data_IF_466836627611
#
_entry.id   IF_466836627611
#
_cell.length_a   1.000
_cell.length_b   1.000
_cell.length_c   1.000
_cell.angle_alpha   90.00
_cell.angle_beta   90.00
_cell.angle_gamma   90.00
#
_symmetry.space_group_name_H-M   'P 1'
#
loop_
_entity.id
_entity.type
_entity.pdbx_description
1 polymer ?
#
# COMPACT_ATOMS: atom_id res chain seq x y z
N UNK A 1 -40.93 -11.12 -20.51
CA UNK A 1 -40.55 -10.80 -20.10
C UNK A 1 -39.82 -10.78 -19.71
N UNK A 2 -39.91 -10.81 -19.86
CA UNK A 2 -39.16 -11.10 -18.99
C UNK A 2 -37.93 -10.29 -18.88
N UNK A 3 -37.80 -9.91 -18.83
CA UNK A 3 -36.80 -9.42 -18.67
C UNK A 3 -36.35 -8.76 -18.19
N UNK A 4 -36.52 -8.86 -18.08
CA UNK A 4 -36.18 -7.80 -17.45
C UNK A 4 -35.31 -8.15 -16.63
N UNK A 5 -35.43 -8.58 -16.69
CA UNK A 5 -34.01 -8.57 -15.81
C UNK A 5 -33.22 -8.27 -16.04
N UNK A 6 -32.99 -8.11 -16.47
CA UNK A 6 -31.95 -8.27 -16.04
C UNK A 6 -31.18 -7.10 -15.80
N UNK A 7 -31.27 -6.81 -15.71
CA UNK A 7 -30.60 -5.81 -14.95
C UNK A 7 -30.53 -5.55 -14.26
N UNK A 8 -30.97 -5.66 -14.60
CA UNK A 8 -29.88 -5.85 -13.35
C UNK A 8 -29.38 -5.80 -12.67
N UNK A 9 -29.33 -6.24 -13.07
CA UNK A 9 -28.31 -6.03 -12.91
C UNK A 9 -27.14 -5.59 -13.14
N UNK A 10 -27.84 -5.20 -12.93
CA UNK A 10 -26.79 -4.06 -12.40
C UNK A 10 -26.65 -4.24 -11.65
N UNK A 11 -26.36 -4.26 -11.92
CA UNK A 11 -26.33 -3.48 -11.07
C UNK A 11 -25.75 -3.02 -10.48
N UNK A 12 -25.87 -3.16 -10.38
CA UNK A 12 -25.40 -3.26 -10.20
C UNK A 12 -24.14 -3.26 -9.70
N UNK A 13 -24.58 -3.21 -9.60
CA UNK A 13 -23.83 -3.06 -9.62
C UNK A 13 -23.23 -2.60 -8.73
N UNK A 14 -23.35 -2.70 -9.01
CA UNK A 14 -22.93 -2.32 -8.58
C UNK A 14 -22.38 -2.05 -8.06
N UNK A 15 -22.48 -1.62 -8.11
CA UNK A 15 -22.25 -1.44 -7.79
C UNK A 15 -21.63 -1.25 -7.45
N UNK A 16 -21.40 -0.82 -7.07
CA UNK A 16 -20.88 -0.47 -7.31
C UNK A 16 -20.78 0.00 -6.65
N UNK A 17 -20.28 0.39 -6.89
CA UNK A 17 -20.37 0.83 -6.05
C UNK A 17 -19.93 1.24 -5.42
N UNK A 18 -19.68 0.76 -5.22
CA UNK A 18 -19.09 1.26 -4.33
C UNK A 18 -18.39 2.65 -3.89
N UNK A 19 -18.42 2.67 -4.97
CA UNK A 19 -18.04 3.87 -4.78
C UNK A 19 -17.33 5.18 -4.04
N UNK A 20 -16.83 5.73 -4.07
CA UNK A 20 -16.81 7.11 -3.59
C UNK A 20 -15.83 7.13 -1.94
N UNK A 21 -15.83 5.22 -1.66
CA UNK A 21 -14.96 5.49 -0.56
C UNK A 21 -13.69 4.86 -0.88
N UNK A 22 -13.01 5.28 0.50
CA UNK A 22 -11.49 4.71 0.23
C UNK A 22 -11.50 3.34 -0.03
N UNK A 23 -11.20 2.74 -0.89
CA UNK A 23 -11.08 1.75 -1.50
C UNK A 23 -9.45 0.59 -1.24
N UNK A 24 -9.43 -0.29 -1.27
CA UNK A 24 -8.55 -1.16 -1.77
C UNK A 24 -8.42 -1.34 -2.73
N UNK A 25 -7.14 -1.02 -3.93
CA UNK A 25 -6.61 -1.53 -5.42
C UNK A 25 -5.98 -2.86 -4.84
N UNK A 26 -6.11 -3.56 -6.08
CA UNK A 26 -5.59 -4.93 -6.59
C UNK A 26 -4.67 -4.51 -7.11
N UNK A 27 -3.06 -5.03 -6.73
CA UNK A 27 -1.84 -4.95 -7.39
C UNK A 27 -1.52 -6.42 -7.90
N UNK A 28 -1.57 -6.14 -9.84
CA UNK A 28 -1.14 -7.21 -10.27
C UNK A 28 -0.20 -6.97 -10.44
N UNK A 29 1.05 -6.14 -10.56
CA UNK A 29 2.17 -6.08 -10.80
C UNK A 29 3.20 -5.34 -10.21
N UNK A 30 4.24 -5.33 -9.14
CA UNK A 30 4.84 -4.20 -8.34
C UNK A 30 5.58 -3.59 -8.98
N UNK A 31 5.39 -3.03 -10.43
CA UNK A 31 5.71 -2.03 -11.24
C UNK A 31 4.85 -1.08 -10.78
N UNK A 32 3.73 -1.30 -10.35
CA UNK A 32 2.64 0.04 -9.98
C UNK A 32 3.34 0.63 -9.05
N UNK A 33 4.04 0.12 -7.90
CA UNK A 33 4.50 0.85 -6.87
C UNK A 33 5.63 1.71 -7.09
N UNK A 34 6.20 1.22 -8.14
CA UNK A 34 7.71 2.75 -8.83
C UNK A 34 7.01 3.82 -8.52
N UNK A 35 8.23 4.61 -7.70
CA UNK A 35 7.96 5.88 -7.72
C UNK A 35 8.58 6.48 -5.72
N UNK A 36 8.27 7.26 -5.77
CA UNK A 36 8.54 8.23 -4.72
C UNK A 36 7.49 8.14 -3.33
N UNK A 37 7.70 7.90 -2.00
CA UNK A 37 6.52 7.64 -1.39
C UNK A 37 6.85 8.33 0.02
N UNK A 38 5.89 8.97 0.93
CA UNK A 38 6.29 9.73 1.49
C UNK A 38 5.15 9.72 3.24
N UNK A 39 6.00 9.29 3.83
CA UNK A 39 5.03 8.94 4.93
C UNK A 39 5.74 9.38 6.44
N UNK A 40 5.19 8.98 7.60
CA UNK A 40 5.38 8.78 8.97
C UNK A 40 5.99 7.91 9.66
N UNK A 41 6.64 8.14 10.65
CA UNK A 41 7.33 6.99 11.54
C UNK A 41 7.35 6.99 12.80
N UNK A 42 7.01 6.27 13.54
CA UNK A 42 7.23 6.51 15.15
C UNK A 42 9.04 6.41 15.34
N UNK A 43 9.41 7.08 15.96
CA UNK A 43 10.66 7.42 16.73
C UNK A 43 10.40 7.62 18.22
N UNK A 44 11.48 7.37 18.40
CA UNK A 44 12.14 7.62 20.39
C UNK A 44 11.92 9.34 20.34
N UNK A 45 12.37 9.66 19.58
CA UNK A 45 12.30 11.15 19.17
C UNK A 45 10.84 11.69 19.12
N UNK A 46 9.58 10.86 18.63
CA UNK A 46 8.50 11.10 18.38
C UNK A 46 8.43 10.98 17.16
N UNK A 47 7.33 11.51 16.09
CA UNK A 47 7.17 11.11 14.24
C UNK A 47 8.16 11.83 14.06
N UNK A 48 8.88 11.02 12.57
CA UNK A 48 9.58 11.56 11.76
C UNK A 48 9.02 11.29 10.59
N UNK A 49 10.08 12.25 9.65
CA UNK A 49 9.25 11.79 8.23
C UNK A 49 9.98 11.07 7.63
N UNK A 50 9.12 9.90 6.80
CA UNK A 50 10.21 8.91 6.19
C UNK A 50 9.76 9.08 4.19
N UNK A 51 10.55 8.60 3.84
CA UNK A 51 10.62 8.77 2.20
C UNK A 51 11.24 7.12 1.51
N UNK A 52 10.47 6.73 0.98
CA UNK A 52 10.45 5.36 0.17
C UNK A 52 10.25 5.82 -1.34
N UNK A 53 11.52 5.04 -1.72
CA UNK A 53 11.86 4.71 -3.77
C UNK A 53 11.39 3.20 -3.76
N UNK A 54 10.84 3.29 -4.33
CA UNK A 54 10.31 1.36 -4.65
C UNK A 54 10.62 1.74 -6.79
N UNK A 55 11.55 0.70 -6.91
CA UNK A 55 12.05 0.37 -7.94
C UNK A 55 10.79 -0.53 -9.15
N UNK A 56 11.10 -0.62 -10.34
CA UNK A 56 10.31 -1.25 -11.16
C UNK A 56 10.07 -2.68 -10.66
N UNK A 57 11.18 -3.37 -10.11
CA UNK A 57 10.99 -4.31 -9.56
C UNK A 57 10.82 -4.69 -8.88
N UNK A 58 10.29 -3.71 -7.67
CA UNK A 58 9.55 -3.65 -6.33
C UNK A 58 10.51 -3.65 -5.60
N UNK A 59 12.06 -3.41 -5.50
CA UNK A 59 13.12 -3.14 -4.42
C UNK A 59 12.73 -2.01 -4.24
N UNK A 60 12.73 -1.54 -2.56
CA UNK A 60 12.77 -0.54 -2.06
C UNK A 60 13.46 0.24 -1.60
N UNK A 61 13.89 0.99 -0.58
CA UNK A 61 14.76 1.67 0.39
C UNK A 61 14.21 3.22 0.84
N UNK A 62 13.79 2.70 2.56
CA UNK A 62 13.04 3.86 3.30
C UNK A 62 14.13 4.55 4.29
N UNK A 63 13.70 5.83 4.03
CA UNK A 63 14.99 6.43 5.00
C UNK A 63 14.01 7.77 5.79
N UNK A 64 14.59 8.07 6.49
CA UNK A 64 14.52 9.50 7.31
C UNK A 64 16.11 10.61 7.52
N UNK A 65 15.73 11.46 8.26
CA UNK A 65 16.53 12.36 8.05
C UNK A 65 18.08 11.79 8.87
N UNK A 66 17.54 10.70 9.43
CA UNK A 66 18.67 9.84 10.48
C UNK A 66 19.53 8.76 9.66
N UNK A 67 19.01 8.62 8.51
CA UNK A 67 19.41 7.71 7.35
C UNK A 67 18.52 6.57 6.75
N UNK A 68 19.05 5.27 6.92
CA UNK A 68 18.36 4.17 6.40
C UNK A 68 17.49 3.46 7.26
N UNK A 69 16.03 3.63 7.10
CA UNK A 69 15.02 3.05 7.94
C UNK A 69 14.87 1.19 7.65
N UNK A 70 14.38 1.46 6.41
CA UNK A 70 14.34 -0.08 5.82
C UNK A 70 15.11 -0.33 4.49
N UNK A 71 14.93 -1.69 4.12
CA UNK A 71 15.25 -1.67 2.74
C UNK A 71 14.74 -2.91 2.46
N UNK A 72 14.01 -3.65 1.21
CA UNK A 72 13.80 -4.77 1.09
C UNK A 72 13.12 -4.97 -0.81
N UNK A 73 11.99 -5.62 -0.52
CA UNK A 73 11.69 -5.96 -1.64
C UNK A 73 9.81 -6.27 -1.59
N UNK A 74 9.49 -5.40 -2.40
CA UNK A 74 7.77 -5.72 -2.63
C UNK A 74 7.96 -6.98 -3.39
N UNK A 75 6.87 -7.70 -3.53
CA UNK A 75 6.38 -9.14 -4.13
C UNK A 75 5.43 -9.46 -3.64
N UNK A 76 4.51 -10.32 -5.02
CA UNK A 76 3.44 -10.75 -5.45
C UNK A 76 3.09 -12.45 -4.45
N UNK A 77 2.43 -12.67 -3.79
CA UNK A 77 2.62 -13.92 -3.52
C UNK A 77 0.74 -14.48 -3.61
N UNK A 78 0.11 -15.42 -4.62
CA UNK A 78 -1.01 -15.79 -4.34
C UNK A 78 -2.13 -14.27 -4.63
N UNK A 79 -1.60 -13.70 -5.36
CA UNK A 79 -2.28 -12.12 -5.74
C UNK A 79 -2.27 -11.18 -4.76
N UNK A 80 -1.43 -11.45 -3.63
CA UNK A 80 -1.49 -10.58 -1.96
C UNK A 80 -0.39 -10.11 -2.82
N UNK A 81 0.09 -8.72 -2.25
CA UNK A 81 1.05 -7.63 -1.97
C UNK A 81 1.68 -8.20 -0.53
N UNK A 82 2.72 -8.12 -0.77
CA UNK A 82 3.74 -8.68 0.28
C UNK A 82 5.12 -7.87 0.28
N UNK A 83 6.06 -8.09 1.45
CA UNK A 83 7.31 -7.25 1.84
C UNK A 83 8.08 -7.89 2.68
N UNK A 84 9.37 -7.91 2.14
CA UNK A 84 10.18 -8.21 3.29
C UNK A 84 11.77 -7.30 2.93
N UNK A 85 11.69 -6.61 4.33
CA UNK A 85 12.82 -6.14 4.61
C UNK A 85 14.44 -6.95 5.79
N UNK A 86 15.03 -6.77 5.70
CA UNK A 86 16.25 -6.99 6.29
C UNK A 86 16.00 -7.56 7.74
N UNK A 87 14.94 -6.77 8.16
CA UNK A 87 14.53 -6.85 9.55
C UNK A 87 12.95 -7.84 9.78
N UNK A 88 12.01 -7.77 8.51
CA UNK A 88 10.81 -8.50 8.73
C UNK A 88 10.05 -8.57 7.42
N UNK A 89 9.15 -9.42 7.81
CA UNK A 89 8.08 -9.68 6.41
C UNK A 89 6.64 -9.37 7.30
N UNK A 90 6.26 -8.71 6.08
CA UNK A 90 4.76 -8.66 6.45
C UNK A 90 3.64 -7.85 4.98
N UNK A 91 3.00 -7.69 4.91
CA UNK A 91 2.24 -7.24 3.84
C UNK A 91 2.06 -5.75 3.82
N UNK A 92 1.46 -5.38 2.65
CA UNK A 92 1.10 -4.68 2.15
C UNK A 92 -0.52 -3.92 1.27
N UNK A 93 -0.91 -2.77 1.69
CA UNK A 93 -1.76 -2.24 0.84
C UNK A 93 -2.07 -1.39 -0.29
N UNK A 94 -2.45 -1.29 -0.96
CA UNK A 94 -2.50 -0.26 -1.68
C UNK A 94 -3.92 0.30 -1.37
N UNK A 95 -4.09 1.74 -1.69
CA UNK A 95 -5.46 1.97 -1.53
C UNK A 95 -5.68 3.77 -2.21
N UNK A 96 -6.89 3.66 -2.59
CA UNK A 96 -6.95 5.30 -2.77
C UNK A 96 -7.79 6.10 -2.06
N UNK A 97 -7.52 7.60 -1.74
CA UNK A 97 -8.41 8.39 -0.57
C UNK A 97 -8.54 9.34 -1.15
N UNK A 98 -9.82 10.04 -1.57
CA UNK A 98 -9.49 10.92 -1.89
C UNK A 98 -8.54 11.89 -2.67
N UNK A 99 -8.00 10.72 -3.86
CA UNK A 99 -7.23 11.31 -5.05
C UNK A 99 -5.61 11.36 -4.64
N UNK A 100 -5.74 10.50 -3.55
CA UNK A 100 -4.47 9.88 -2.93
C UNK A 100 -4.43 8.94 -2.79
N UNK A 101 -3.10 8.30 -3.44
CA UNK A 101 -2.71 7.09 -3.37
C UNK A 101 -1.65 6.29 -2.31
N UNK A 102 -2.03 5.76 -1.48
CA UNK A 102 -1.59 5.27 -0.03
C UNK A 102 -1.48 3.62 -0.21
N UNK A 103 0.43 3.52 0.31
CA UNK A 103 0.47 2.46 0.48
C UNK A 103 0.66 2.02 2.11
N UNK A 104 -0.01 1.25 2.48
CA UNK A 104 0.17 1.00 4.28
C UNK A 104 0.71 -0.11 4.22
N UNK A 105 2.05 -0.36 4.85
CA UNK A 105 2.99 -1.18 4.91
C UNK A 105 2.87 -1.83 6.47
N UNK A 106 2.65 -3.41 6.69
CA UNK A 106 1.85 -3.89 8.52
C UNK A 106 2.91 -5.27 8.54
N UNK A 107 3.70 -5.18 9.27
CA UNK A 107 5.03 -6.06 9.62
C UNK A 107 4.28 -7.48 10.47
N UNK A 108 4.70 -8.48 9.85
CA UNK A 108 3.98 -9.85 10.29
C UNK A 108 3.77 -9.54 12.25
N UNK A 109 4.97 -9.03 12.51
CA UNK A 109 5.45 -9.15 13.66
C UNK A 109 5.06 -7.97 14.76
N UNK A 110 3.88 -8.36 15.35
CA UNK A 110 3.23 -7.05 16.46
C UNK A 110 4.17 -6.22 17.08
N UNK A 111 4.75 -6.79 17.55
CA UNK A 111 6.23 -6.11 18.42
C UNK A 111 7.38 -5.49 17.42
N UNK A 112 7.20 -5.69 16.54
CA UNK A 112 8.12 -4.74 15.69
C UNK A 112 7.68 -3.29 16.21
N UNK A 113 8.98 -2.29 16.06
CA UNK A 113 9.25 -1.10 16.40
C UNK A 113 8.89 -0.46 15.02
N UNK A 114 8.52 -0.74 13.95
CA UNK A 114 7.91 0.22 13.08
C UNK A 114 6.65 0.36 12.78
N UNK A 115 5.99 -0.63 13.59
CA UNK A 115 4.58 -0.80 13.26
C UNK A 115 4.24 -0.92 12.16
N UNK A 116 2.50 -0.34 12.12
CA UNK A 116 2.04 0.23 10.51
C UNK A 116 2.41 1.61 10.21
N UNK A 117 3.09 1.65 8.69
CA UNK A 117 3.23 3.17 8.14
C UNK A 117 2.40 3.23 6.80
N UNK A 118 1.76 4.40 6.77
CA UNK A 118 1.10 4.85 5.41
C UNK A 118 1.88 5.72 4.51
N UNK A 119 1.97 5.18 3.50
CA UNK A 119 3.42 6.35 2.46
C UNK A 119 1.73 6.82 1.29
N UNK A 120 2.28 7.78 1.39
CA UNK A 120 1.34 8.48 0.32
C UNK A 120 2.24 8.55 -0.86
N UNK A 121 1.64 8.59 -2.02
CA UNK A 121 2.62 8.76 -3.67
C UNK A 121 3.06 10.14 -3.53
N UNK A 122 4.26 10.20 -3.85
CA UNK A 122 4.51 11.66 -4.33
C UNK A 122 4.27 12.32 -5.39
N UNK A 123 3.88 12.81 -6.20
CA UNK A 123 3.41 13.52 -7.65
C UNK A 123 4.30 14.22 -7.91
#
# INVERSE_FOLDING_TARGET
MRWHLALLLLASFAASSLDGVAGEKQVVDVKELAGSWRGWVTAESGQERATMVVETDGTYKASTTRGTLSAGQFYLRDGKLRYRSTRTTGTANLSEDQGKTILTVMPEDPTSDTGRTKYERVK
#
